data_IF_857486066436
#
_entry.id   IF_857486066436
#
_cell.length_a   1.000
_cell.length_b   1.000
_cell.length_c   1.000
_cell.angle_alpha   90.00
_cell.angle_beta   90.00
_cell.angle_gamma   90.00
#
_symmetry.space_group_name_H-M   'P 1'
#
loop_
_entity.id
_entity.type
_entity.pdbx_description
1 polymer ?
#
# COMPACT_ATOMS: atom_id res chain seq x y z
N UNK A 1 -14.67 10.52 -27.55
CA UNK A 1 -15.01 11.30 -26.88
C UNK A 1 -14.59 11.20 -24.95
N UNK A 2 -13.31 11.23 -24.74
CA UNK A 2 -13.31 11.24 -23.07
C UNK A 2 -13.51 11.59 -22.14
N UNK A 3 -14.54 11.44 -21.47
CA UNK A 3 -14.90 12.14 -20.12
C UNK A 3 -13.61 12.47 -19.10
N UNK A 4 -13.75 13.18 -18.55
CA UNK A 4 -12.60 13.93 -17.55
C UNK A 4 -12.85 13.17 -16.98
N UNK A 5 -12.30 12.34 -15.76
CA UNK A 5 -12.97 12.02 -14.42
C UNK A 5 -12.33 13.63 -13.54
N UNK A 6 -12.87 13.85 -12.91
CA UNK A 6 -12.58 14.59 -12.14
C UNK A 6 -11.26 14.45 -10.44
N UNK A 7 -10.20 15.48 -10.61
CA UNK A 7 -9.57 15.05 -9.47
C UNK A 7 -10.03 15.26 -8.30
N UNK A 8 -10.01 14.37 -7.75
CA UNK A 8 -10.86 14.66 -6.32
C UNK A 8 -10.34 13.62 -5.30
N UNK A 9 -9.42 13.48 -4.53
CA UNK A 9 -8.58 12.43 -3.58
C UNK A 9 -9.15 11.21 -3.44
N UNK A 10 -7.94 10.71 -3.11
CA UNK A 10 -7.72 9.27 -2.87
C UNK A 10 -9.19 8.26 -2.20
N UNK A 11 -10.06 9.23 -1.52
CA UNK A 11 -11.20 8.32 -1.16
C UNK A 11 -12.12 8.18 -2.38
N UNK A 12 -12.11 8.89 -3.63
CA UNK A 12 -12.51 8.43 -4.72
C UNK A 12 -11.79 7.47 -5.92
N UNK A 13 -10.40 7.13 -5.39
CA UNK A 13 -9.63 6.02 -5.69
C UNK A 13 -10.08 4.40 -5.59
N UNK A 14 -10.37 4.94 -4.01
CA UNK A 14 -10.99 3.28 -3.99
C UNK A 14 -12.04 3.11 -3.71
N UNK A 15 -13.15 4.64 -4.36
CA UNK A 15 -14.71 4.30 -4.87
C UNK A 15 -14.66 3.72 -6.37
N UNK A 16 -13.85 4.52 -7.34
CA UNK A 16 -13.49 4.34 -8.16
C UNK A 16 -13.07 2.62 -8.47
N UNK A 17 -12.42 2.03 -7.92
CA UNK A 17 -11.83 0.75 -8.26
C UNK A 17 -13.09 -0.07 -7.30
N UNK A 18 -14.05 0.47 -6.95
CA UNK A 18 -14.97 -0.59 -6.03
C UNK A 18 -16.10 -0.19 -7.24
N UNK A 19 -16.26 0.92 -7.73
CA UNK A 19 -17.40 0.75 -9.31
C UNK A 19 -16.76 0.50 -10.20
N UNK A 20 -15.37 0.25 -10.57
CA UNK A 20 -15.26 -0.15 -11.83
C UNK A 20 -15.05 -2.31 -11.29
N UNK A 21 -14.88 -2.65 -10.09
CA UNK A 21 -15.04 -3.82 -9.56
C UNK A 21 -16.60 -3.91 -9.69
N UNK A 22 -17.47 -3.20 -8.97
CA UNK A 22 -18.86 -3.65 -9.33
C UNK A 22 -19.39 -3.40 -10.89
N UNK A 23 -18.78 -2.72 -12.13
CA UNK A 23 -18.73 -2.80 -13.26
C UNK A 23 -18.62 -4.02 -13.79
N UNK A 24 -17.55 -4.53 -13.58
CA UNK A 24 -17.05 -5.18 -14.25
C UNK A 24 -16.98 -6.82 -13.72
N UNK A 25 -17.85 -6.83 -12.34
CA UNK A 25 -18.73 -8.10 -11.68
C UNK A 25 -19.99 -8.38 -12.18
N UNK A 26 -20.66 -7.42 -12.85
CA UNK A 26 -22.26 -7.29 -13.49
C UNK A 26 -21.77 -8.11 -14.75
N UNK A 27 -20.62 -8.08 -15.22
CA UNK A 27 -20.60 -8.93 -16.47
C UNK A 27 -20.03 -10.73 -16.21
N UNK A 28 -19.76 -10.92 -15.41
CA UNK A 28 -19.28 -11.82 -14.40
C UNK A 28 -19.83 -12.59 -13.29
N UNK A 29 -21.26 -13.17 -12.95
CA UNK A 29 -22.07 -12.78 -12.31
C UNK A 29 -21.46 -13.74 -10.78
N UNK A 30 -20.47 -15.34 -11.22
CA UNK A 30 -19.74 -15.68 -10.23
C UNK A 30 -18.82 -14.78 -9.17
N UNK A 31 -17.71 -14.22 -9.84
CA UNK A 31 -16.82 -12.98 -9.08
C UNK A 31 -18.27 -12.39 -8.53
N UNK A 32 -19.04 -11.55 -8.73
CA UNK A 32 -20.04 -10.68 -7.80
C UNK A 32 -20.93 -11.44 -6.54
N UNK A 33 -20.85 -12.81 -6.63
CA UNK A 33 -21.41 -13.51 -5.50
C UNK A 33 -20.19 -13.67 -4.50
N UNK A 34 -19.01 -14.37 -5.01
CA UNK A 34 -18.71 -14.84 -4.58
C UNK A 34 -17.86 -13.61 -3.70
N UNK A 35 -17.50 -12.35 -4.16
CA UNK A 35 -17.37 -10.98 -3.55
C UNK A 35 -18.34 -10.72 -2.21
N UNK A 36 -19.90 -10.99 -3.15
CA UNK A 36 -20.80 -10.49 -1.88
C UNK A 36 -21.15 -11.46 -0.84
N UNK A 37 -20.38 -12.79 -0.77
CA UNK A 37 -20.88 -13.56 0.27
C UNK A 37 -19.71 -13.09 1.53
N UNK A 38 -18.23 -12.78 1.04
CA UNK A 38 -16.85 -12.04 1.84
C UNK A 38 -17.15 -10.62 1.94
N UNK A 39 -17.81 -9.40 1.62
CA UNK A 39 -18.27 -8.57 1.96
C UNK A 39 -17.50 -8.21 3.02
N UNK A 40 -18.55 -8.81 3.75
CA UNK A 40 -18.12 -7.94 5.82
C UNK A 40 -17.38 -8.53 6.37
N UNK A 41 -16.43 -9.83 6.01
CA UNK A 41 -15.13 -10.46 6.86
C UNK A 41 -14.26 -9.37 7.23
N UNK A 42 -13.57 -8.38 6.07
CA UNK A 42 -12.81 -7.47 6.54
C UNK A 42 -13.14 -6.18 7.71
N UNK A 43 -14.29 -6.35 7.24
CA UNK A 43 -14.94 -5.24 8.43
C UNK A 43 -15.00 -5.59 9.79
N UNK A 44 -15.56 -6.75 9.57
CA UNK A 44 -15.61 -7.71 11.00
C UNK A 44 -14.62 -7.52 12.07
N UNK A 45 -12.85 -7.80 11.40
CA UNK A 45 -11.42 -7.29 11.58
C UNK A 45 -11.39 -6.06 12.61
N UNK A 46 -12.28 -4.56 12.23
CA UNK A 46 -12.01 -3.48 13.12
C UNK A 46 -12.49 -3.65 14.52
N UNK A 47 -13.16 -4.82 14.93
CA UNK A 47 -13.49 -5.37 16.64
C UNK A 47 -12.60 -5.80 17.26
N UNK A 48 -11.26 -6.56 16.71
CA UNK A 48 -10.48 -7.53 16.70
C UNK A 48 -9.79 -8.62 16.03
N UNK A 49 -9.17 -9.70 16.51
CA UNK A 49 -8.97 -10.71 15.97
C UNK A 49 -9.78 -11.86 16.22
N UNK A 50 -10.11 -11.94 17.21
CA UNK A 50 -11.19 -13.29 17.88
C UNK A 50 -12.71 -12.84 17.35
N UNK A 51 -13.21 -11.42 17.75
CA UNK A 51 -14.84 -11.28 17.71
C UNK A 51 -14.18 -11.70 15.35
N UNK A 52 -13.30 -10.56 14.86
CA UNK A 52 -13.59 -10.97 13.06
C UNK A 52 -13.28 -12.27 12.90
N UNK A 53 -12.32 -13.29 13.30
CA UNK A 53 -12.68 -14.74 13.38
C UNK A 53 -13.75 -15.47 13.13
N UNK A 54 -14.35 -15.30 14.64
CA UNK A 54 -15.85 -15.70 15.49
C UNK A 54 -17.22 -15.43 13.64
N UNK A 55 -17.00 -14.04 13.38
CA UNK A 55 -18.02 -13.51 12.38
C UNK A 55 -17.52 -13.84 11.13
N UNK A 56 -16.03 -13.80 10.81
CA UNK A 56 -15.76 -14.36 9.28
C UNK A 56 -16.89 -15.71 9.13
N UNK A 57 -16.50 -17.00 10.40
CA UNK A 57 -16.80 -18.13 10.30
C UNK A 57 -18.10 -18.55 9.77
N UNK A 58 -18.52 -17.33 11.08
CA UNK A 58 -20.40 -17.32 10.95
C UNK A 58 -21.17 -16.69 9.60
N UNK A 59 -20.41 -16.03 9.11
CA UNK A 59 -20.80 -15.62 7.35
C UNK A 59 -20.36 -16.45 6.40
N UNK A 60 -19.24 -16.95 6.68
CA UNK A 60 -18.89 -17.97 5.42
C UNK A 60 -19.91 -19.47 5.65
N UNK A 61 -20.45 -19.87 6.77
CA UNK A 61 -20.51 -21.28 7.26
C UNK A 61 -22.27 -20.91 6.65
N UNK A 62 -22.53 -19.93 8.07
CA UNK A 62 -24.07 -20.22 7.96
C UNK A 62 -25.15 -19.35 7.05
N UNK A 63 -24.43 -17.90 7.21
CA UNK A 63 -25.22 -16.45 6.53
C UNK A 63 -25.17 -16.58 4.95
N UNK A 64 -23.73 -17.21 4.60
CA UNK A 64 -23.63 -17.36 2.94
C UNK A 64 -23.29 -15.87 2.00
N UNK A 65 -23.67 -14.40 2.98
CA UNK A 65 -23.63 -13.89 2.18
C UNK A 65 -24.81 -12.63 2.12
N UNK A 66 -26.19 -13.65 2.69
CA UNK A 66 -27.25 -13.55 2.90
C UNK A 66 -27.84 -11.89 3.85
N UNK A 67 -26.60 -11.97 4.86
CA UNK A 67 -26.38 -10.48 5.71
C UNK A 67 -27.59 -9.04 4.85
N UNK A 68 -28.19 -8.85 5.74
CA UNK A 68 -28.65 -7.76 5.30
C UNK A 68 -28.36 -6.07 5.68
N UNK A 69 -27.06 -6.41 6.51
CA UNK A 69 -26.55 -5.38 6.46
C UNK A 69 -24.86 -5.77 5.75
N UNK A 70 -24.18 -4.55 5.96
CA UNK A 70 -22.63 -4.17 5.00
C UNK A 70 -21.91 -3.73 5.80
N UNK A 71 -20.87 -3.88 6.15
CA UNK A 71 -19.81 -3.11 7.43
C UNK A 71 -18.98 -2.05 5.87
N UNK A 72 -18.62 -1.06 6.81
CA UNK A 72 -17.91 -0.35 5.94
C UNK A 72 -16.67 0.41 6.51
N UNK A 73 -15.50 0.12 6.16
CA UNK A 73 -14.55 0.65 6.88
C UNK A 73 -14.21 2.46 6.87
N UNK A 74 -14.25 2.28 7.91
CA UNK A 74 -14.29 4.52 8.18
C UNK A 74 -13.03 5.16 8.67
N UNK A 75 -12.30 4.15 8.46
CA UNK A 75 -10.56 4.72 8.85
C UNK A 75 -9.90 4.52 7.76
N UNK A 76 -9.00 5.59 7.14
CA UNK A 76 -8.34 4.76 5.76
C UNK A 76 -7.44 4.49 7.20
N UNK A 77 -6.06 3.42 5.95
CA UNK A 77 -5.19 2.95 6.81
C UNK A 77 -4.17 3.25 6.94
N UNK A 78 -3.59 4.43 6.35
CA UNK A 78 -2.72 5.46 7.28
C UNK A 78 -2.64 6.16 8.41
N UNK A 79 -3.93 6.38 8.66
CA UNK A 79 -4.60 6.75 9.97
C UNK A 79 -5.04 5.96 10.96
N UNK A 80 -4.61 4.64 10.67
CA UNK A 80 -4.56 3.49 11.75
C UNK A 80 -2.64 3.42 12.26
N UNK A 81 -2.00 4.12 11.91
CA UNK A 81 -0.48 4.21 11.97
C UNK A 81 -0.14 5.14 13.40
N UNK A 82 0.38 4.34 13.98
CA UNK A 82 0.83 4.96 15.78
C UNK A 82 2.17 5.69 15.45
N UNK A 83 2.19 6.57 16.39
CA UNK A 83 3.44 7.03 16.54
C UNK A 83 4.83 6.00 17.03
N UNK A 84 5.81 6.82 16.80
CA UNK A 84 7.13 5.56 16.87
C UNK A 84 7.06 5.42 18.06
N UNK A 85 7.19 6.80 19.14
CA UNK A 85 7.51 6.68 20.83
C UNK A 85 6.42 5.63 21.18
N UNK A 86 5.05 4.88 20.83
CA UNK A 86 4.33 4.10 21.15
C UNK A 86 4.72 2.56 20.87
N UNK A 87 5.46 2.45 19.35
CA UNK A 87 5.77 1.12 19.06
C UNK A 87 7.01 0.84 19.83
N UNK A 88 7.20 -0.34 20.50
CA UNK A 88 8.47 -1.07 20.31
C UNK A 88 9.14 -1.11 19.38
N UNK A 89 10.63 -1.56 19.80
CA UNK A 89 11.16 -2.07 18.32
C UNK A 89 11.44 -3.62 18.11
N UNK A 90 10.79 -4.15 17.59
CA UNK A 90 11.00 -5.60 16.56
C UNK A 90 12.52 -5.70 16.41
N UNK A 91 12.75 -6.63 16.65
CA UNK A 91 14.18 -7.23 16.76
C UNK A 91 13.95 -8.12 15.59
N UNK A 92 14.11 -8.24 14.29
CA UNK A 92 14.03 -9.45 13.45
C UNK A 92 15.22 -10.45 13.38
N UNK A 93 15.13 -12.21 13.13
CA UNK A 93 16.38 -12.80 12.97
C UNK A 93 16.86 -12.31 11.86
N UNK A 94 18.40 -12.04 11.81
CA UNK A 94 19.13 -11.92 10.58
C UNK A 94 18.54 -13.10 9.25
N UNK A 95 19.10 -12.57 8.06
CA UNK A 95 18.25 -13.50 6.75
C UNK A 95 19.48 -14.58 6.82
N UNK A 96 19.91 -15.64 6.80
CA UNK A 96 20.67 -16.99 6.50
C UNK A 96 21.32 -16.79 5.33
N UNK A 97 20.70 -15.96 4.51
CA UNK A 97 21.02 -16.49 2.98
C UNK A 97 20.92 -17.84 2.30
N UNK A 98 20.14 -18.65 2.92
CA UNK A 98 19.50 -19.83 2.13
C UNK A 98 17.75 -19.84 1.98
N UNK A 99 17.57 -19.32 2.99
CA UNK A 99 16.01 -19.31 2.94
C UNK A 99 15.54 -18.32 3.00
N UNK A 100 16.16 -17.15 3.35
CA UNK A 100 15.93 -15.77 3.98
C UNK A 100 16.82 -14.90 3.25
N UNK A 101 16.54 -13.55 2.88
CA UNK A 101 18.37 -13.47 2.17
C UNK A 101 17.67 -11.41 2.82
N UNK A 102 18.78 -10.58 2.66
CA UNK A 102 18.67 -9.64 2.48
C UNK A 102 17.37 -8.57 1.22
N UNK A 103 17.50 -7.52 1.64
CA UNK A 103 16.25 -6.68 1.22
C UNK A 103 16.78 -6.33 -0.35
N UNK A 104 18.39 -6.03 -0.50
CA UNK A 104 18.69 -6.17 -2.02
C UNK A 104 19.13 -6.96 -2.85
N UNK A 105 19.27 -8.45 -1.97
CA UNK A 105 19.41 -9.29 -2.63
C UNK A 105 18.01 -10.06 -2.67
N UNK A 106 16.81 -9.78 -2.35
CA UNK A 106 15.47 -10.33 -2.66
C UNK A 106 15.14 -8.86 -3.38
N UNK A 107 15.27 -7.93 -3.69
CA UNK A 107 15.21 -7.08 -4.40
C UNK A 107 15.91 -7.61 -6.19
N UNK A 108 16.99 -8.24 -6.12
CA UNK A 108 17.72 -8.84 -7.23
C UNK A 108 17.49 -9.60 -8.10
N UNK A 109 16.71 -10.83 -6.88
CA UNK A 109 16.05 -11.95 -7.65
C UNK A 109 14.78 -12.01 -7.97
N UNK A 110 14.32 -10.45 -7.77
CA UNK A 110 13.03 -10.47 -8.02
C UNK A 110 13.16 -10.20 -9.54
N UNK A 111 14.05 -9.70 -9.84
CA UNK A 111 14.44 -9.70 -11.53
C UNK A 111 13.61 -8.10 -11.98
N UNK A 112 13.45 -7.19 -10.89
CA UNK A 112 11.94 -5.95 -11.41
C UNK A 112 13.24 -4.99 -11.80
N UNK A 113 13.06 -4.29 -12.85
CA UNK A 113 13.90 -2.89 -13.31
C UNK A 113 12.84 -1.87 -14.01
N UNK A 114 13.67 -1.01 -13.98
CA UNK A 114 12.69 0.32 -14.91
C UNK A 114 14.06 0.84 -15.79
N UNK A 115 13.33 1.68 -16.51
CA UNK A 115 14.34 2.33 -17.28
C UNK A 115 14.70 3.50 -17.01
N UNK A 116 16.37 3.98 -16.99
CA UNK A 116 16.46 5.50 -16.19
C UNK A 116 16.14 6.48 -16.68
N UNK A 117 15.04 6.55 -17.69
CA UNK A 117 15.12 7.92 -18.67
C UNK A 117 13.13 7.91 -18.36
N UNK A 118 12.37 6.69 -17.41
CA UNK A 118 11.59 7.18 -17.36
C UNK A 118 10.78 8.25 -16.73
N UNK A 119 9.72 8.79 -16.79
CA UNK A 119 9.04 9.48 -15.50
C UNK A 119 8.96 8.57 -14.64
N UNK A 120 9.46 9.25 -13.59
CA UNK A 120 8.94 8.61 -11.80
C UNK A 120 7.81 8.30 -11.87
N UNK A 121 6.94 6.75 -11.67
CA UNK A 121 5.79 7.02 -11.51
C UNK A 121 5.28 7.21 -9.60
N UNK A 122 6.07 7.53 -9.02
CA UNK A 122 6.30 7.82 -7.68
C UNK A 122 6.66 9.24 -7.38
N UNK A 123 5.34 9.87 -7.16
CA UNK A 123 5.15 11.38 -6.65
C UNK A 123 4.97 11.78 -5.56
N UNK A 124 5.86 12.46 -4.72
CA UNK A 124 5.23 13.51 -3.87
C UNK A 124 4.62 14.87 -4.27
N UNK A 125 3.03 14.57 -3.21
CA UNK A 125 2.27 15.80 -4.11
C UNK A 125 2.94 17.24 -3.40
N UNK A 126 2.59 18.45 -4.28
CA UNK A 126 3.00 19.17 -4.48
C UNK A 126 3.11 20.29 -3.21
N UNK A 127 1.89 19.97 -2.64
CA UNK A 127 0.88 20.91 -1.39
C UNK A 127 1.54 19.91 0.44
N UNK A 128 2.43 19.12 -0.17
CA UNK A 128 2.74 17.68 0.94
C UNK A 128 4.48 17.60 0.75
N UNK A 129 5.28 18.54 0.56
CA UNK A 129 6.34 18.29 0.45
C UNK A 129 7.33 18.11 1.65
N UNK A 130 6.63 19.09 2.81
CA UNK A 130 7.55 19.04 3.61
C UNK A 130 7.18 17.88 4.19
N UNK A 131 5.94 16.98 4.46
CA UNK A 131 5.67 16.17 5.28
C UNK A 131 6.57 14.85 5.21
N UNK A 132 7.18 14.38 4.66
CA UNK A 132 8.45 13.76 5.18
C UNK A 132 8.96 13.81 6.29
N UNK A 133 9.57 15.13 5.82
CA UNK A 133 10.81 15.87 7.22
C UNK A 133 9.61 16.41 8.56
N UNK A 134 8.33 16.67 8.40
CA UNK A 134 7.88 17.79 8.97
C UNK A 134 6.73 16.82 9.97
N UNK A 135 6.37 15.16 9.80
CA UNK A 135 5.28 14.82 10.07
C UNK A 135 5.53 13.21 9.94
N UNK A 136 6.29 12.99 8.91
CA UNK A 136 6.80 11.17 8.45
C UNK A 136 7.89 10.70 9.95
N UNK A 137 9.17 11.41 9.33
CA UNK A 137 10.37 11.13 10.37
C UNK A 137 9.99 12.32 11.41
N UNK A 138 9.53 13.17 12.40
CA UNK A 138 9.50 13.15 13.55
C UNK A 138 8.29 12.31 14.31
N UNK A 139 7.66 12.17 13.82
CA UNK A 139 6.14 11.22 14.86
C UNK A 139 6.33 9.85 14.56
N UNK A 140 6.70 9.52 12.59
CA UNK A 140 6.29 8.12 12.23
C UNK A 140 7.96 7.81 12.56
N UNK A 141 8.68 8.17 12.63
CA UNK A 141 10.34 7.93 11.94
C UNK A 141 10.93 7.22 10.75
N UNK A 142 10.01 8.10 9.66
CA UNK A 142 10.15 7.35 8.69
C UNK A 142 9.53 6.28 8.09
N UNK A 143 8.36 6.31 8.38
CA UNK A 143 8.19 4.50 8.58
C UNK A 143 8.14 3.96 7.08
N UNK A 144 8.37 4.63 6.10
CA UNK A 144 8.21 4.22 4.60
C UNK A 144 9.88 3.34 4.04
N UNK A 145 10.49 3.64 5.19
CA UNK A 145 11.94 3.47 4.87
C UNK A 145 11.81 1.32 5.35
N UNK A 146 10.69 0.85 6.07
CA UNK A 146 10.60 0.14 6.47
C UNK A 146 9.61 -1.00 5.98
N UNK A 147 8.51 -0.15 5.62
CA UNK A 147 7.45 -1.03 4.82
C UNK A 147 7.79 -1.28 3.68
N UNK A 148 8.60 -0.19 2.91
CA UNK A 148 8.86 -0.95 1.98
C UNK A 148 9.67 -1.52 1.56
N UNK A 149 9.40 -2.57 0.59
CA UNK A 149 10.00 -4.09 0.24
C UNK A 149 11.15 -3.86 -0.40
N UNK A 150 11.44 -2.63 -1.52
CA UNK A 150 12.39 -2.51 -2.31
C UNK A 150 13.14 -1.39 -1.95
N UNK A 151 13.49 -0.88 -0.89
CA UNK A 151 14.02 0.20 -0.46
C UNK A 151 13.87 1.75 -1.27
N UNK A 152 12.89 2.08 -1.36
CA UNK A 152 13.26 2.93 -2.48
C UNK A 152 12.59 3.90 -1.73
N UNK A 153 12.33 4.33 -0.93
CA UNK A 153 12.41 5.41 0.54
C UNK A 153 13.67 5.94 1.24
N UNK A 154 14.41 6.54 1.28
CA UNK A 154 15.68 6.66 2.40
C UNK A 154 16.05 8.00 2.37
N UNK A 155 16.42 8.38 4.23
CA UNK A 155 16.86 10.26 4.04
C UNK A 155 18.25 10.49 3.51
N UNK A 156 18.76 11.66 3.49
CA UNK A 156 19.55 11.69 3.33
C UNK A 156 20.50 11.83 4.76
N UNK A 157 21.75 12.37 4.53
CA UNK A 157 22.40 12.19 5.90
C UNK A 157 21.98 14.01 6.63
N UNK A 158 21.95 14.43 7.75
CA UNK A 158 21.46 15.40 8.24
C UNK A 158 22.27 16.88 7.80
N UNK A 159 22.07 18.14 6.97
CA UNK A 159 22.39 18.74 6.97
C UNK A 159 22.71 19.66 8.30
N UNK A 160 23.59 21.02 7.59
CA UNK A 160 24.00 21.99 8.99
C UNK A 160 22.95 22.21 9.50
N UNK A 161 21.99 22.34 9.28
CA UNK A 161 20.58 22.77 10.02
C UNK A 161 20.01 21.38 10.76
N UNK A 162 20.59 20.18 10.88
CA UNK A 162 19.65 19.50 11.52
C UNK A 162 18.30 18.50 10.03
N UNK A 163 18.32 18.76 9.17
CA UNK A 163 17.31 18.68 8.05
C UNK A 163 17.61 17.42 7.53
N UNK A 164 16.91 16.59 7.22
CA UNK A 164 17.35 15.50 6.35
C UNK A 164 16.03 15.91 5.17
N UNK A 165 16.71 15.21 3.90
CA UNK A 165 15.45 15.12 2.81
C UNK A 165 15.46 13.81 2.29
N UNK A 166 13.83 13.84 1.67
CA UNK A 166 13.48 12.12 1.61
C UNK A 166 14.05 12.20 0.39
N UNK A 167 14.39 10.92 -0.47
CA UNK A 167 15.39 10.69 -1.64
C UNK A 167 14.28 9.67 -1.82
N UNK A 168 13.98 9.46 -3.19
CA UNK A 168 13.05 8.14 -3.93
C UNK A 168 13.51 7.59 -4.91
N UNK A 169 14.08 6.41 -4.88
CA UNK A 169 14.75 5.73 -5.71
C UNK A 169 13.85 4.78 -6.88
N UNK A 170 12.89 5.46 -7.40
CA UNK A 170 11.85 4.55 -8.03
C UNK A 170 12.04 3.84 -8.54
N UNK A 171 13.12 3.55 -9.41
CA UNK A 171 13.37 2.17 -10.52
C UNK A 171 14.00 1.33 -9.59
N UNK A 172 13.45 0.97 -8.57
CA UNK A 172 13.82 -0.13 -7.74
C UNK A 172 12.34 -0.81 -7.23
N UNK A 173 11.14 0.13 -7.45
CA UNK A 173 10.16 0.23 -7.38
C UNK A 173 8.99 -1.45 -7.81
N UNK A 174 8.55 -1.96 -6.34
CA UNK A 174 7.86 -3.92 -6.68
C UNK A 174 6.12 -2.84 -7.79
N UNK A 175 5.83 -2.21 -7.23
CA UNK A 175 4.58 -1.56 -7.74
C UNK A 175 3.72 -2.28 -6.52
N UNK A 176 4.13 -2.92 -5.31
CA UNK A 176 2.88 -3.04 -4.28
C UNK A 176 2.16 -2.36 -4.24
N UNK A 177 2.24 -0.80 -3.76
CA UNK A 177 1.68 0.18 -3.70
C UNK A 177 1.25 0.76 -2.22
N UNK A 178 1.92 0.14 -1.48
CA UNK A 178 1.54 0.02 0.28
C UNK A 178 2.59 1.60 0.64
N UNK A 179 3.26 2.19 -0.28
CA UNK A 179 3.28 3.95 -0.11
C UNK A 179 1.80 4.72 0.15
N UNK A 180 1.28 4.30 -1.11
CA UNK A 180 0.19 4.90 -1.80
C UNK A 180 -1.05 4.77 -1.01
N UNK A 181 -0.88 3.47 0.26
CA UNK A 181 -1.90 3.09 1.25
C UNK A 181 -1.50 4.02 2.37
N UNK A 182 0.09 3.70 2.78
CA UNK A 182 0.45 3.42 4.31
C UNK A 182 1.27 4.38 4.61
N UNK A 183 1.18 5.56 3.28
CA UNK A 183 2.17 7.29 3.70
C UNK A 183 1.15 7.78 4.58
N UNK A 184 2.09 8.42 5.99
CA UNK A 184 1.75 9.55 6.88
C UNK A 184 1.01 10.35 5.93
N UNK A 185 -0.28 10.84 6.16
CA UNK A 185 -0.90 12.04 5.29
C UNK A 185 -1.00 12.06 3.62
N UNK A 186 -0.90 10.55 3.68
CA UNK A 186 -1.01 10.02 1.94
C UNK A 186 -0.02 11.38 1.14
N UNK A 187 1.47 11.29 1.50
CA UNK A 187 1.53 12.83 0.72
C UNK A 187 2.74 11.95 -0.64
N UNK A 188 2.24 11.04 -0.62
CA UNK A 188 3.07 10.02 -1.75
C UNK A 188 1.85 9.66 -2.99
N UNK A 189 2.26 10.14 -3.94
CA UNK A 189 0.78 9.34 -5.19
C UNK A 189 1.54 8.64 -5.90
N UNK A 190 0.88 7.60 -6.12
CA UNK A 190 1.35 5.97 -7.46
C UNK A 190 0.39 6.83 -8.70
N UNK A 191 1.81 6.43 -9.44
CA UNK A 191 1.42 6.59 -10.81
C UNK A 191 2.03 5.56 -11.60
N UNK A 192 0.44 5.38 -12.65
CA UNK A 192 0.56 4.30 -13.79
C UNK A 192 2.69 4.00 -14.15
N UNK A 193 3.58 3.21 -14.28
CA UNK A 193 4.84 3.55 -14.97
C UNK A 193 4.09 3.15 -16.37
N UNK A 194 5.58 3.78 -17.17
CA UNK A 194 5.71 3.29 -18.37
C UNK A 194 5.25 1.85 -18.48
N UNK A 195 4.77 1.66 -19.91
CA UNK A 195 4.16 0.30 -20.40
C UNK A 195 5.26 -0.13 -21.02
N UNK A 196 5.14 -1.65 -21.09
CA UNK A 196 6.29 -2.46 -21.72
C UNK A 196 7.51 -2.95 -21.15
N UNK A 197 7.19 -2.35 -19.85
CA UNK A 197 8.51 -3.06 -18.67
C UNK A 197 8.16 -4.25 -17.86
N UNK A 198 8.92 -4.37 -16.91
CA UNK A 198 8.53 -5.77 -16.01
C UNK A 198 9.54 -6.69 -15.45
N UNK A 199 9.33 -7.46 -14.81
CA UNK A 199 10.35 -8.00 -14.28
C UNK A 199 10.92 -8.91 -15.24
N UNK A 200 12.53 -8.99 -15.02
CA UNK A 200 13.05 -9.56 -15.97
C UNK A 200 13.29 -11.34 -15.89
N UNK A 201 12.50 -12.29 -15.63
CA UNK A 201 12.82 -13.75 -15.07
C UNK A 201 13.72 -14.65 -16.62
N UNK A 202 14.90 -15.13 -15.90
CA UNK A 202 15.29 -15.64 -16.81
C UNK A 202 15.16 -17.01 -17.32
N UNK A 203 13.74 -17.58 -16.84
CA UNK A 203 13.13 -19.01 -16.58
C UNK A 203 11.91 -18.64 -16.73
N UNK A 204 11.49 -18.31 -17.60
CA UNK A 204 10.13 -18.62 -17.86
C UNK A 204 9.31 -19.77 -19.04
#
# INVERSE_FOLDING_TARGET
MLAEVPRSGAILTIRSHSLYFAAAARDTPQVYDELKQVRNCHGAFEHGLLPGLAYSAASAFVLKGNEPWTFHNKTPDYAKTKPASECPKIEYPKPDGVLSFDLLTNLTLSGTGHNDDQPSHLHVKEDKKDCATSVSMPTYAGPEQRFCPAGVYTYSDEDANGKQELLVGAQNCLHCKTCDIKMPEEYVEWRVPEGGGGPLYTSL
#
